data_IF_883400891491
#
_entry.id   IF_883400891491
#
_cell.length_a   1.000
_cell.length_b   1.000
_cell.length_c   1.000
_cell.angle_alpha   90.00
_cell.angle_beta   90.00
_cell.angle_gamma   90.00
#
_symmetry.space_group_name_H-M   'P 1'
#
loop_
_entity.id
_entity.type
_entity.pdbx_description
1 polymer ?
#
# COMPACT_ATOMS: atom_id res chain seq x y z
N UNK A 1 -1.52 -7.15 -5.15
CA UNK A 1 -0.59 -7.32 -4.05
C UNK A 1 -0.99 -6.13 -3.27
N UNK A 2 -1.10 -6.61 -1.92
CA UNK A 2 -1.71 -5.40 -1.06
C UNK A 2 -1.27 -4.13 -0.98
N UNK A 3 0.47 -4.17 -0.30
CA UNK A 3 1.37 -3.15 -0.80
C UNK A 3 1.39 -2.50 -1.73
N UNK A 4 0.95 -2.76 -3.37
CA UNK A 4 0.80 -2.25 -4.35
C UNK A 4 -0.48 -0.91 -4.52
N UNK A 5 -1.23 -1.97 -3.84
CA UNK A 5 -3.00 -1.13 -3.53
C UNK A 5 -2.84 0.38 -2.84
N UNK A 6 -2.00 -0.15 -1.84
CA UNK A 6 -1.87 0.86 -0.51
C UNK A 6 -0.85 1.83 -1.43
N UNK A 7 0.01 1.48 -2.06
CA UNK A 7 1.24 2.50 -2.58
C UNK A 7 0.34 3.56 -3.62
N UNK A 8 -0.61 2.66 -4.32
CA UNK A 8 -1.44 2.89 -5.76
C UNK A 8 -2.42 4.29 -5.30
N UNK A 9 -2.34 3.62 -4.09
CA UNK A 9 -3.78 4.87 -3.40
C UNK A 9 -5.04 4.37 -3.77
N UNK A 10 -5.07 3.15 -4.27
CA UNK A 10 -6.88 2.86 -4.22
C UNK A 10 -6.96 2.11 -2.88
N UNK A 11 -6.76 2.32 -1.90
CA UNK A 11 -6.94 2.05 -0.31
C UNK A 11 -7.26 3.93 0.04
N UNK A 12 -7.66 4.32 1.06
CA UNK A 12 -7.79 5.70 1.99
C UNK A 12 -6.97 6.10 3.09
N UNK A 13 -6.20 6.30 3.31
CA UNK A 13 -5.64 6.99 4.90
C UNK A 13 -7.07 6.60 5.73
N UNK A 14 -6.61 6.01 6.94
CA UNK A 14 -7.55 5.65 7.63
C UNK A 14 -8.75 4.71 7.31
N UNK A 15 -8.37 4.04 6.19
CA UNK A 15 -9.69 2.66 5.54
C UNK A 15 -9.14 1.23 6.23
N UNK A 16 -10.12 0.79 6.87
CA UNK A 16 -10.37 -0.55 7.77
C UNK A 16 -9.99 -2.15 7.00
N UNK A 17 -9.30 -2.48 6.69
CA UNK A 17 -8.59 -3.82 5.97
C UNK A 17 -9.34 -4.70 6.54
N UNK A 18 -9.92 -5.58 5.54
CA UNK A 18 -11.22 -6.65 6.17
C UNK A 18 -10.47 -7.61 7.13
N UNK A 19 -11.00 -8.56 8.12
CA UNK A 19 -10.48 -9.12 8.66
C UNK A 19 -9.88 -10.04 8.30
N UNK A 20 -8.29 -10.34 9.29
CA UNK A 20 -7.44 -11.46 8.71
C UNK A 20 -7.39 -12.87 8.06
N UNK A 21 -8.71 -13.21 8.85
CA UNK A 21 -9.94 -14.60 8.37
C UNK A 21 -10.32 -14.71 6.74
N UNK A 22 -10.68 -13.65 6.42
CA UNK A 22 -11.54 -13.26 5.51
C UNK A 22 -10.32 -13.38 4.26
N UNK A 23 -9.62 -12.28 4.33
CA UNK A 23 -8.15 -12.00 3.57
C UNK A 23 -7.85 -12.84 3.05
N UNK A 24 -7.27 -13.72 3.90
CA UNK A 24 -6.39 -15.13 4.02
C UNK A 24 -7.46 -16.47 3.50
N UNK A 25 -8.94 -16.41 4.01
CA UNK A 25 -9.43 -17.18 2.75
C UNK A 25 -9.60 -16.67 1.58
N UNK A 26 -9.51 -15.21 1.17
CA UNK A 26 -9.89 -14.81 -0.49
C UNK A 26 -8.51 -14.71 -1.39
N UNK A 27 -7.25 -15.03 -0.62
CA UNK A 27 -6.19 -15.05 -0.86
C UNK A 27 -5.77 -16.24 -1.28
N UNK A 28 -6.48 -17.70 -0.11
CA UNK A 28 -5.84 -19.38 -0.22
C UNK A 28 -4.58 -19.44 0.26
N UNK A 29 -4.51 -18.81 1.65
CA UNK A 29 -3.05 -18.41 2.29
C UNK A 29 -3.85 -18.76 3.78
N UNK A 30 -2.88 -19.33 4.74
CA UNK A 30 -2.48 -19.29 6.32
C UNK A 30 -2.64 -18.08 6.84
N UNK A 31 -4.01 -17.74 7.71
CA UNK A 31 -3.77 -16.82 8.58
C UNK A 31 -2.60 -16.42 8.94
N UNK A 32 -1.60 -17.67 9.40
CA UNK A 32 -0.51 -16.91 10.31
C UNK A 32 0.73 -16.33 9.23
N UNK A 33 0.60 -16.40 7.88
CA UNK A 33 0.99 -16.22 7.03
C UNK A 33 0.97 -14.96 6.43
N UNK A 34 -0.27 -14.43 6.47
CA UNK A 34 -1.29 -13.12 6.09
C UNK A 34 -0.49 -11.88 7.51
N UNK A 35 -0.63 -12.38 8.56
CA UNK A 35 -0.35 -12.22 9.68
C UNK A 35 1.25 -11.00 9.83
N UNK A 36 1.82 -12.32 9.07
CA UNK A 36 3.30 -11.68 9.52
C UNK A 36 3.35 -10.76 8.24
N UNK A 37 3.13 -10.76 6.58
CA UNK A 37 3.33 -9.86 5.78
C UNK A 37 2.52 -8.48 6.90
N UNK A 38 1.20 -8.81 7.22
CA UNK A 38 0.70 -7.16 7.77
C UNK A 38 1.82 -6.67 8.34
N UNK A 39 2.01 -7.59 9.38
CA UNK A 39 3.33 -7.07 10.30
C UNK A 39 4.72 -6.28 9.97
N UNK A 40 4.60 -7.08 8.64
CA UNK A 40 6.07 -6.18 7.82
C UNK A 40 5.42 -4.41 7.26
N UNK A 41 4.79 -4.63 6.69
CA UNK A 41 3.55 -3.84 6.24
C UNK A 41 3.49 -2.22 7.33
N UNK A 42 3.14 -2.91 8.97
CA UNK A 42 2.78 -2.07 9.48
C UNK A 42 4.04 -1.79 10.10
N UNK A 43 5.49 -2.01 9.89
CA UNK A 43 6.56 -2.14 10.43
C UNK A 43 7.37 -1.28 9.59
N UNK A 44 6.88 -0.92 8.12
CA UNK A 44 7.36 -0.30 6.94
C UNK A 44 6.21 1.36 7.41
N UNK A 45 5.25 1.29 8.11
CA UNK A 45 5.12 2.43 8.83
C UNK A 45 3.45 2.64 7.38
N UNK A 46 3.08 1.55 6.30
CA UNK A 46 1.94 1.81 5.70
C UNK A 46 0.58 0.77 6.15
N UNK A 47 1.15 0.64 7.85
CA UNK A 47 -0.45 0.01 8.15
C UNK A 47 -0.59 0.62 9.60
N UNK A 48 -1.93 0.87 10.32
CA UNK A 48 -1.88 0.82 11.86
C UNK A 48 -2.38 0.08 12.57
N UNK A 49 -2.20 -0.88 13.57
CA UNK A 49 -3.31 -2.17 13.97
C UNK A 49 -3.47 -1.50 15.13
N UNK A 50 -4.63 -1.36 15.50
CA UNK A 50 -5.40 -1.58 16.71
C UNK A 50 -5.97 -2.76 17.25
N UNK A 51 -5.39 -3.28 18.26
CA UNK A 51 -5.61 -4.42 18.91
C UNK A 51 -7.19 -4.70 19.60
N UNK A 52 -7.86 -5.41 18.98
CA UNK A 52 -8.96 -6.03 18.92
C UNK A 52 -10.09 -5.23 17.70
N UNK A 53 -9.14 -4.31 17.34
CA UNK A 53 -10.31 -3.79 16.25
C UNK A 53 -9.69 -3.87 14.71
N UNK A 54 -8.43 -4.13 14.50
CA UNK A 54 -7.85 -4.40 13.01
C UNK A 54 -6.78 -3.65 12.69
N UNK A 55 -6.67 -3.50 11.09
CA UNK A 55 -5.53 -3.09 10.68
C UNK A 55 -6.22 -1.82 9.85
N UNK A 56 -5.47 -0.62 10.06
CA UNK A 56 -5.87 0.35 8.89
C UNK A 56 -4.83 0.97 8.18
N UNK A 57 -5.61 1.33 6.80
CA UNK A 57 -4.05 1.86 6.00
C UNK A 57 -3.53 3.33 6.35
N UNK A 58 -2.50 3.67 6.72
CA UNK A 58 -1.80 4.73 6.37
C UNK A 58 -0.84 4.92 5.26
N UNK A 59 -1.76 6.36 4.89
CA UNK A 59 -0.70 6.70 3.38
C UNK A 59 0.03 7.53 3.98
N UNK A 60 1.53 7.07 3.37
CA UNK A 60 2.62 7.87 3.83
C UNK A 60 2.54 8.80 2.13
N UNK A 61 2.46 10.30 2.41
CA UNK A 61 3.09 10.77 0.78
C UNK A 61 4.38 10.70 0.72
N UNK A 62 5.27 10.45 1.53
CA UNK A 62 6.96 10.37 1.98
C UNK A 62 7.58 9.46 0.70
N UNK A 63 7.12 8.56 -0.07
CA UNK A 63 8.32 8.88 -0.96
C UNK A 63 8.25 10.49 -1.74
N UNK A 64 9.88 10.66 -0.69
CA UNK A 64 10.25 11.88 -1.59
C UNK A 64 10.67 11.57 -2.89
N UNK A 65 10.00 11.00 -3.81
CA UNK A 65 10.00 10.67 -5.39
C UNK A 65 9.47 12.78 -6.14
N UNK A 66 10.02 13.04 -6.86
CA UNK A 66 9.50 13.65 -7.72
C UNK A 66 8.42 13.68 -8.26
N UNK A 67 7.66 12.09 -8.65
CA UNK A 67 6.61 11.88 -8.73
C UNK A 67 5.46 12.00 -8.03
N UNK A 68 5.38 12.17 -6.81
CA UNK A 68 5.00 11.84 -5.52
C UNK A 68 3.15 12.57 -5.93
N UNK A 69 3.66 13.96 -6.81
CA UNK A 69 2.89 14.86 -7.05
C UNK A 69 1.85 14.36 -8.50
N UNK A 70 2.20 13.62 -9.35
CA UNK A 70 1.64 12.52 -9.92
C UNK A 70 1.32 11.58 -9.45
N UNK A 71 -0.06 11.84 -8.72
CA UNK A 71 -1.44 11.26 -8.49
C UNK A 71 -2.07 10.82 -9.63
N UNK A 72 -1.76 9.66 -10.50
CA UNK A 72 -2.42 9.56 -12.05
C UNK A 72 -3.85 8.70 -11.30
N UNK A 73 -4.77 8.82 -11.45
CA UNK A 73 -6.01 8.28 -11.51
C UNK A 73 -6.60 7.58 -12.70
N UNK A 74 -6.04 6.13 -13.06
CA UNK A 74 -6.09 5.32 -13.97
C UNK A 74 -8.05 5.37 -13.56
N UNK A 75 -8.90 4.83 -15.34
CA UNK A 75 -9.58 4.09 -14.83
C UNK A 75 -10.39 3.21 -13.63
N UNK A 76 -9.54 1.89 -13.18
CA UNK A 76 -9.66 1.62 -12.51
C UNK A 76 -9.58 1.60 -10.96
N UNK A 77 -8.69 2.97 -10.57
CA UNK A 77 -8.83 3.63 -9.67
C UNK A 77 -7.42 4.36 -9.74
N UNK A 78 -6.37 4.42 -8.19
CA UNK A 78 -5.25 4.93 -8.59
C UNK A 78 -3.89 4.03 -9.26
N UNK A 79 -2.99 4.45 -9.47
CA UNK A 79 -1.61 4.51 -10.20
C UNK A 79 -0.46 4.66 -9.72
N UNK A 80 0.51 3.82 -9.63
CA UNK A 80 1.71 4.26 -9.40
C UNK A 80 2.46 4.83 -10.86
N UNK A 81 3.11 6.12 -10.21
CA UNK A 81 4.15 6.71 -11.57
C UNK A 81 5.04 6.13 -11.98
N UNK A 82 5.12 5.36 -13.35
CA UNK A 82 6.28 5.20 -13.72
C UNK A 82 6.88 6.18 -14.85
N UNK A 83 8.60 5.87 -14.71
CA UNK A 83 9.41 7.09 -15.45
C UNK A 83 10.54 6.44 -16.20
N UNK A 84 10.70 6.76 -17.63
CA UNK A 84 11.82 6.21 -17.69
C UNK A 84 12.91 7.52 -18.47
N UNK A 85 14.02 7.34 -17.77
CA UNK A 85 15.27 8.73 -18.21
C UNK A 85 15.58 8.74 -19.54
N UNK A 86 15.76 9.90 -20.43
CA UNK A 86 15.44 9.84 -21.89
C UNK A 86 16.97 10.01 -22.07
N UNK A 87 17.58 11.57 -21.18
CA UNK A 87 18.83 11.95 -21.43
C UNK A 87 19.30 12.32 -19.92
N UNK A 88 20.44 12.91 -19.48
CA UNK A 88 20.49 13.27 -18.82
C UNK A 88 22.42 13.77 -19.10
N UNK A 89 22.47 15.04 -19.29
CA UNK A 89 23.56 16.05 -19.03
C UNK A 89 24.37 16.57 -17.80
N UNK A 90 26.01 16.41 -18.03
CA UNK A 90 26.06 17.31 -17.17
C UNK A 90 27.08 18.74 -17.33
N UNK A 91 26.48 19.22 -16.79
CA UNK A 91 27.26 21.11 -16.85
C UNK A 91 28.38 20.95 -16.44
#
# INVERSE_FOLDING_TARGET
MLIREIAAGRMMEGEKLPPERDMAADLGIAVGTLRKALGDLERKGLLSRIQGSGNYVRSQPDVASVYSMFRLELLEGGGLPTARVLSVDRL
#
